data_IF_617975278990
#
_entry.id   IF_617975278990
#
_cell.length_a   1.000
_cell.length_b   1.000
_cell.length_c   1.000
_cell.angle_alpha   90.00
_cell.angle_beta   90.00
_cell.angle_gamma   90.00
#
_symmetry.space_group_name_H-M   'P 1'
#
loop_
_entity.id
_entity.type
_entity.pdbx_description
1 polymer ?
#
# COMPACT_ATOMS: atom_id res chain seq x y z
N UNK A 1 -21.85 51.54 -18.51
CA UNK A 1 -22.36 50.02 -19.03
C UNK A 1 -21.28 49.41 -18.23
N UNK A 2 -21.72 49.13 -17.15
CA UNK A 2 -20.76 48.20 -16.06
C UNK A 2 -20.46 46.89 -16.92
N UNK A 3 -19.02 47.10 -17.68
CA UNK A 3 -18.70 45.12 -18.80
C UNK A 3 -18.76 44.32 -17.54
N UNK A 4 -19.39 43.71 -17.93
CA UNK A 4 -19.09 42.00 -17.45
C UNK A 4 -17.58 41.57 -17.13
N UNK A 5 -17.36 41.96 -15.98
CA UNK A 5 -16.34 41.22 -15.90
C UNK A 5 -16.41 39.74 -15.99
N UNK A 6 -15.58 38.75 -17.03
CA UNK A 6 -15.45 37.35 -17.43
C UNK A 6 -15.61 36.69 -15.73
N UNK A 7 -16.67 35.81 -15.44
CA UNK A 7 -16.44 35.39 -14.08
C UNK A 7 -15.34 34.42 -14.35
N UNK A 8 -14.42 34.45 -13.10
CA UNK A 8 -13.36 32.97 -12.78
C UNK A 8 -13.63 32.36 -13.20
N UNK A 9 -12.89 31.54 -14.24
CA UNK A 9 -13.04 30.04 -14.36
C UNK A 9 -12.82 29.30 -12.75
N UNK A 10 -14.09 28.17 -13.24
CA UNK A 10 -14.24 27.34 -12.19
C UNK A 10 -13.34 26.32 -12.10
N UNK A 11 -12.46 26.09 -11.06
CA UNK A 11 -11.28 25.47 -11.19
C UNK A 11 -11.45 24.39 -10.07
N UNK A 12 -11.85 23.00 -10.80
CA UNK A 12 -11.79 21.56 -9.61
C UNK A 12 -10.24 21.47 -9.31
N UNK A 13 -10.01 21.38 -7.80
CA UNK A 13 -9.12 21.36 -7.55
C UNK A 13 -8.71 19.65 -7.51
N UNK A 14 -7.52 18.85 -8.30
CA UNK A 14 -7.37 17.37 -8.50
C UNK A 14 -6.66 17.10 -7.03
N UNK A 15 -6.73 15.90 -6.50
CA UNK A 15 -5.67 15.20 -5.57
C UNK A 15 -5.77 14.27 -6.00
N UNK A 16 -4.15 13.47 -6.33
CA UNK A 16 -3.99 12.13 -5.71
C UNK A 16 -4.06 11.59 -4.57
N UNK A 17 -5.02 10.24 -4.40
CA UNK A 17 -4.75 8.98 -3.48
C UNK A 17 -3.34 9.41 -2.47
N UNK A 18 -2.55 8.80 -3.03
CA UNK A 18 -1.12 8.56 -2.76
C UNK A 18 -0.36 9.70 -2.47
N UNK A 19 -0.15 10.39 -3.72
CA UNK A 19 0.23 12.12 -4.19
C UNK A 19 0.23 12.42 -3.10
N UNK A 20 -0.93 13.23 -2.42
CA UNK A 20 -1.55 14.46 -2.11
C UNK A 20 -2.14 13.97 -0.81
N UNK A 21 -2.95 12.54 -0.44
CA UNK A 21 -4.22 12.87 0.37
C UNK A 21 -3.07 11.77 1.67
N UNK A 22 -2.71 10.90 0.88
CA UNK A 22 -1.65 9.89 2.34
C UNK A 22 -0.25 11.14 2.65
N UNK A 23 0.40 11.48 1.11
CA UNK A 23 1.67 12.04 1.87
C UNK A 23 1.27 13.50 2.74
N UNK A 24 -0.25 14.07 2.74
CA UNK A 24 -0.65 15.19 3.61
C UNK A 24 -0.31 14.44 5.52
N UNK A 25 -1.29 13.05 4.94
CA UNK A 25 -1.35 12.60 6.55
C UNK A 25 0.12 12.39 6.55
N UNK A 26 1.22 11.53 6.40
CA UNK A 26 2.35 11.40 6.68
C UNK A 26 2.97 12.86 6.80
N UNK A 27 3.14 13.98 6.72
CA UNK A 27 3.72 14.86 7.25
C UNK A 27 2.76 16.36 6.32
N UNK A 28 2.16 17.06 6.93
CA UNK A 28 1.22 18.35 6.09
C UNK A 28 2.76 19.35 5.53
N UNK A 29 3.47 19.89 6.57
CA UNK A 29 5.07 20.61 6.08
C UNK A 29 5.56 19.54 4.80
N UNK A 30 5.82 18.63 5.01
CA UNK A 30 6.99 17.67 3.93
C UNK A 30 5.82 17.74 2.65
N UNK A 31 4.82 17.67 2.81
CA UNK A 31 3.98 17.61 1.40
C UNK A 31 3.82 19.20 1.36
N UNK A 32 3.81 19.92 1.71
CA UNK A 32 3.89 21.52 1.31
C UNK A 32 4.83 21.97 0.57
N UNK A 33 6.26 21.49 1.04
CA UNK A 33 7.59 21.69 0.74
C UNK A 33 7.28 20.49 -1.14
N UNK A 34 7.20 19.27 -0.83
CA UNK A 34 7.50 18.50 -1.95
C UNK A 34 6.23 18.67 -3.05
N UNK A 35 4.73 18.66 -3.03
CA UNK A 35 3.96 18.55 -4.02
C UNK A 35 3.89 19.43 -4.55
N UNK A 36 3.61 20.79 -3.37
CA UNK A 36 2.86 22.27 -3.76
C UNK A 36 4.33 23.32 -3.58
N UNK A 37 5.43 22.60 -3.34
CA UNK A 37 6.48 23.21 -3.79
C UNK A 37 7.66 23.12 -4.89
N UNK A 38 7.89 21.59 -5.03
CA UNK A 38 7.91 21.75 -6.35
C UNK A 38 9.26 21.18 -5.64
N UNK A 39 9.42 20.68 -4.51
CA UNK A 39 10.78 20.37 -4.32
C UNK A 39 10.94 18.86 -4.00
N UNK A 40 11.38 18.51 -4.84
CA UNK A 40 11.51 16.82 -5.22
C UNK A 40 12.41 16.27 -3.57
N UNK A 41 12.16 15.17 -2.77
CA UNK A 41 13.29 14.76 -1.92
C UNK A 41 14.41 14.43 -2.52
N UNK A 42 15.40 14.43 -1.67
CA UNK A 42 16.67 14.35 -1.86
C UNK A 42 17.18 12.63 -2.16
N UNK A 43 16.35 12.23 -1.47
CA UNK A 43 16.52 10.63 -1.74
C UNK A 43 15.03 10.01 -1.48
N UNK A 44 14.42 9.76 -2.61
CA UNK A 44 12.96 9.17 -2.83
C UNK A 44 13.16 7.98 -2.47
N UNK A 45 13.95 7.33 -1.23
CA UNK A 45 13.59 5.74 -1.47
C UNK A 45 12.56 4.81 -1.57
N UNK A 46 11.46 5.32 -0.86
CA UNK A 46 10.54 5.20 -0.36
C UNK A 46 9.44 5.16 -2.13
N UNK A 47 9.49 6.44 -2.72
CA UNK A 47 8.96 6.43 -4.31
C UNK A 47 9.32 6.01 -5.24
N UNK A 48 10.72 5.83 -4.87
CA UNK A 48 11.20 5.03 -5.88
C UNK A 48 11.09 3.39 -6.19
N UNK A 49 11.23 2.85 -4.55
CA UNK A 49 10.83 1.21 -4.23
C UNK A 49 9.33 1.01 -4.83
N UNK A 50 8.48 2.08 -4.43
CA UNK A 50 6.70 1.90 -5.19
C UNK A 50 6.76 2.05 -6.13
N UNK A 51 7.44 3.20 -7.35
CA UNK A 51 7.10 3.11 -8.63
C UNK A 51 7.86 1.65 -9.06
N UNK A 52 8.80 1.83 -8.69
CA UNK A 52 9.76 0.21 -8.99
C UNK A 52 8.86 -0.67 -8.90
N UNK A 53 8.51 -1.27 -7.67
CA UNK A 53 7.40 -2.53 -7.88
C UNK A 53 6.53 -2.61 -8.54
N UNK A 54 5.62 -1.46 -8.75
CA UNK A 54 4.80 -1.56 -9.61
C UNK A 54 4.89 -1.90 -11.17
N UNK A 55 6.14 -0.81 -11.61
CA UNK A 55 6.29 -0.87 -12.88
C UNK A 55 7.39 -2.05 -13.12
N UNK A 56 7.23 -2.97 -12.55
CA UNK A 56 8.28 -4.31 -12.54
C UNK A 56 7.52 -5.54 -12.67
N UNK A 57 6.43 -5.49 -11.63
CA UNK A 57 5.42 -6.61 -11.58
C UNK A 57 4.50 -6.39 -12.90
N UNK A 58 3.81 -5.25 -13.37
CA UNK A 58 3.04 -4.96 -14.19
C UNK A 58 4.20 -5.47 -15.89
N UNK A 59 5.31 -5.43 -15.85
CA UNK A 59 6.17 -5.85 -17.09
C UNK A 59 6.59 -7.23 -16.71
N UNK A 60 6.67 -7.61 -15.64
CA UNK A 60 6.75 -9.45 -15.38
C UNK A 60 5.62 -9.90 -15.79
N UNK A 61 3.78 -9.59 -15.79
CA UNK A 61 2.62 -9.64 -15.44
C UNK A 61 2.58 -9.76 -17.17
N UNK A 62 2.88 -9.02 -18.24
CA UNK A 62 2.84 -8.71 -19.35
C UNK A 62 3.65 -9.76 -20.07
N UNK A 63 4.98 -9.66 -19.71
CA UNK A 63 5.81 -10.96 -20.06
C UNK A 63 5.09 -12.19 -20.73
N UNK A 64 4.58 -12.11 -18.61
CA UNK A 64 4.24 -13.95 -18.72
C UNK A 64 2.66 -13.75 -19.59
N UNK A 65 2.17 -13.04 -19.50
CA UNK A 65 0.81 -13.41 -20.32
C UNK A 65 1.02 -13.55 -21.57
N UNK A 66 1.97 -12.84 -22.33
CA UNK A 66 2.50 -12.93 -23.77
C UNK A 66 3.05 -14.16 -24.24
N UNK A 67 3.75 -15.30 -23.21
CA UNK A 67 4.76 -16.30 -23.11
C UNK A 67 3.67 -17.69 -22.60
N UNK A 68 2.23 -17.08 -21.79
CA UNK A 68 1.54 -18.18 -21.60
C UNK A 68 0.97 -19.49 -22.08
N UNK A 69 0.48 -18.89 -23.63
CA UNK A 69 -0.13 -19.96 -23.76
C UNK A 69 0.59 -20.59 -24.88
N UNK A 70 2.26 -20.59 -24.60
CA UNK A 70 3.40 -21.57 -25.61
C UNK A 70 4.08 -22.60 -24.45
N UNK A 71 3.74 -22.46 -23.02
CA UNK A 71 4.66 -23.18 -22.19
C UNK A 71 5.69 -22.87 -21.84
N UNK A 72 6.46 -22.16 -22.71
CA UNK A 72 7.46 -21.23 -22.54
C UNK A 72 8.17 -20.36 -21.33
N UNK A 73 7.18 -19.77 -20.66
CA UNK A 73 7.57 -19.35 -19.26
C UNK A 73 6.78 -19.58 -17.92
N UNK A 74 7.59 -20.51 -17.72
CA UNK A 74 7.30 -21.35 -16.46
C UNK A 74 7.97 -20.63 -14.70
N UNK A 75 7.20 -20.70 -13.85
CA UNK A 75 7.88 -20.54 -12.44
C UNK A 75 8.19 -21.33 -12.45
N UNK A 76 9.46 -21.70 -11.44
CA UNK A 76 10.31 -20.05 -10.57
C UNK A 76 11.12 -19.47 -11.59
N UNK A 77 10.67 -18.13 -11.87
CA UNK A 77 12.06 -17.29 -12.80
C UNK A 77 13.00 -17.67 -12.58
N UNK A 78 14.05 -17.60 -13.40
CA UNK A 78 15.94 -17.54 -13.49
C UNK A 78 15.95 -15.58 -13.16
N UNK A 79 16.65 -15.25 -12.57
CA UNK A 79 17.19 -13.99 -11.99
C UNK A 79 17.63 -13.19 -13.36
N UNK A 80 18.63 -13.61 -14.19
CA UNK A 80 19.74 -13.35 -15.07
C UNK A 80 18.95 -13.28 -16.39
N UNK A 81 18.39 -14.37 -16.77
CA UNK A 81 17.65 -14.21 -17.75
C UNK A 81 16.58 -13.54 -17.99
N UNK A 82 15.42 -13.29 -17.05
CA UNK A 82 14.44 -13.05 -17.01
C UNK A 82 13.73 -12.00 -16.06
N UNK A 83 14.30 -11.80 -14.93
CA UNK A 83 14.07 -10.70 -14.19
C UNK A 83 14.72 -9.73 -14.33
N UNK A 84 16.49 -9.89 -14.20
CA UNK A 84 17.10 -8.32 -14.56
C UNK A 84 17.14 -7.77 -15.83
N UNK A 85 16.38 -8.10 -16.84
CA UNK A 85 15.72 -7.29 -17.88
C UNK A 85 14.92 -6.18 -17.75
N UNK A 86 14.02 -7.14 -16.71
CA UNK A 86 12.84 -6.35 -16.25
C UNK A 86 12.93 -5.21 -15.57
N UNK A 87 13.76 -5.62 -14.51
CA UNK A 87 14.70 -4.58 -13.32
C UNK A 87 15.77 -3.59 -14.01
N UNK A 88 16.61 -3.55 -15.09
CA UNK A 88 17.42 -2.85 -15.59
C UNK A 88 16.33 -1.86 -16.54
N UNK A 89 15.31 -1.88 -17.22
CA UNK A 89 14.52 -1.73 -17.59
C UNK A 89 13.74 -0.44 -16.91
N UNK A 90 13.01 -1.15 -15.79
CA UNK A 90 12.39 -0.20 -14.65
C UNK A 90 13.61 0.78 -13.94
N UNK A 91 14.61 0.32 -13.79
CA UNK A 91 15.51 1.35 -13.23
C UNK A 91 15.89 2.66 -14.48
N UNK A 92 15.95 1.54 -15.15
CA UNK A 92 16.32 3.12 -16.36
C UNK A 92 15.15 3.84 -16.84
N UNK A 93 13.82 3.26 -16.86
CA UNK A 93 13.07 4.54 -16.39
C UNK A 93 12.90 5.39 -15.26
N UNK A 94 13.19 5.19 -14.21
CA UNK A 94 12.96 5.51 -13.33
C UNK A 94 13.94 6.71 -13.58
N UNK A 95 14.86 6.14 -13.74
CA UNK A 95 16.77 6.95 -14.00
C UNK A 95 16.31 8.92 -14.92
N UNK A 96 15.78 8.40 -15.66
CA UNK A 96 15.00 9.11 -16.85
C UNK A 96 14.51 10.37 -15.95
N UNK A 97 13.33 9.95 -15.22
CA UNK A 97 12.62 10.59 -14.24
C UNK A 97 13.33 11.34 -13.00
N UNK A 98 15.14 11.29 -13.22
CA UNK A 98 15.89 11.87 -11.85
C UNK A 98 15.51 11.33 -10.55
N UNK A 99 14.60 9.48 -10.73
CA UNK A 99 14.26 8.89 -9.36
C UNK A 99 15.80 7.46 -10.03
N UNK A 100 16.50 7.78 -8.93
CA UNK A 100 17.61 7.07 -8.77
C UNK A 100 17.78 6.06 -7.60
N UNK A 101 18.26 4.80 -8.28
CA UNK A 101 17.84 3.86 -7.23
C UNK A 101 18.72 3.87 -5.98
N UNK A 102 18.35 3.21 -4.60
CA UNK A 102 18.52 3.68 -3.41
C UNK A 102 20.11 3.25 -3.69
N UNK A 103 21.37 3.62 -3.05
CA UNK A 103 22.91 3.62 -2.76
C UNK A 103 22.64 2.19 -2.52
N UNK A 104 23.64 0.88 -3.09
CA UNK A 104 23.68 -0.38 -2.88
C UNK A 104 23.55 -0.93 -1.37
N UNK A 105 22.25 -1.57 -0.72
CA UNK A 105 22.83 -2.15 0.11
C UNK A 105 23.39 -3.39 -0.01
N UNK A 106 24.68 -3.62 -0.37
CA UNK A 106 26.07 -4.04 -0.16
C UNK A 106 25.73 -5.01 0.91
N UNK A 107 25.49 -5.83 1.25
CA UNK A 107 25.82 -7.31 1.94
C UNK A 107 24.46 -8.06 2.65
N UNK A 108 24.89 -8.92 2.06
CA UNK A 108 24.39 -10.63 3.13
C UNK A 108 22.45 -10.81 2.69
N UNK A 109 21.99 -9.95 2.05
CA UNK A 109 20.92 -10.09 1.22
C UNK A 109 20.44 -11.31 0.13
N UNK A 110 22.02 -11.46 -0.91
CA UNK A 110 21.23 -12.42 -1.41
C UNK A 110 22.84 -12.67 -2.70
N UNK A 111 22.72 -13.27 -3.49
CA UNK A 111 23.76 -13.53 -4.47
C UNK A 111 23.83 -12.19 -5.84
N UNK A 112 23.23 -11.51 -5.44
CA UNK A 112 22.29 -10.02 -6.27
C UNK A 112 22.75 -8.76 -6.09
N UNK A 113 23.44 -8.70 -4.77
CA UNK A 113 24.15 -7.81 -4.34
C UNK A 113 23.39 -6.55 -3.86
N UNK A 114 22.06 -6.43 -4.21
CA UNK A 114 21.12 -5.51 -3.69
C UNK A 114 19.97 -6.08 -3.06
N UNK A 115 18.85 -5.47 -2.10
CA UNK A 115 17.83 -5.85 -1.24
C UNK A 115 16.52 -5.86 -2.24
N UNK A 116 16.10 -4.79 -3.22
CA UNK A 116 15.03 -4.55 -3.97
C UNK A 116 15.52 -5.47 -4.97
N UNK A 117 16.46 -6.07 -5.68
CA UNK A 117 16.22 -7.12 -6.55
C UNK A 117 15.84 -8.38 -5.95
N UNK A 118 16.31 -8.77 -4.25
CA UNK A 118 16.00 -9.59 -3.68
C UNK A 118 14.35 -9.75 -3.76
N UNK A 119 14.07 -8.39 -3.03
CA UNK A 119 12.12 -8.56 -3.09
C UNK A 119 11.52 -8.54 -4.61
N UNK A 120 12.55 -8.00 -5.38
CA UNK A 120 11.20 -8.30 -6.91
C UNK A 120 11.42 -9.70 -7.19
N UNK A 121 12.49 -10.29 -6.80
CA UNK A 121 12.77 -11.76 -7.33
C UNK A 121 11.51 -12.38 -6.47
N UNK A 122 11.60 -12.32 -5.38
CA UNK A 122 10.65 -12.78 -4.45
C UNK A 122 9.07 -12.84 -4.50
N UNK A 123 8.89 -11.42 -5.07
CA UNK A 123 7.54 -11.17 -5.73
C UNK A 123 7.42 -11.90 -6.67
N UNK A 124 7.90 -12.10 -7.93
CA UNK A 124 7.66 -12.77 -9.15
C UNK A 124 7.50 -14.30 -8.90
N UNK A 125 8.29 -14.84 -7.91
CA UNK A 125 8.43 -16.32 -7.99
C UNK A 125 7.59 -17.06 -6.65
N UNK A 126 7.53 -16.34 -5.79
CA UNK A 126 6.17 -16.53 -4.62
C UNK A 126 5.29 -15.93 -5.21
N UNK A 127 4.38 -15.32 -5.61
CA UNK A 127 3.31 -14.54 -5.83
C UNK A 127 2.88 -14.68 -7.42
N UNK A 128 3.77 -14.24 -7.84
CA UNK A 128 3.57 -14.44 -9.37
C UNK A 128 2.91 -15.83 -10.17
N UNK A 129 3.11 -17.07 -9.79
CA UNK A 129 2.09 -18.23 -10.27
C UNK A 129 0.75 -17.94 -9.91
N UNK A 130 0.52 -17.29 -8.50
CA UNK A 130 -0.70 -17.45 -8.22
C UNK A 130 -1.23 -15.88 -8.51
N UNK A 131 -0.84 -15.01 -8.84
CA UNK A 131 -1.75 -13.46 -8.94
C UNK A 131 -1.50 -13.33 -10.62
N UNK A 132 -0.38 -13.75 -11.24
CA UNK A 132 -0.97 -13.56 -12.90
C UNK A 132 -1.73 -14.17 -13.70
N UNK A 133 -2.34 -15.22 -13.41
CA UNK A 133 -3.13 -16.09 -13.85
C UNK A 133 -4.59 -15.59 -13.67
N UNK A 134 -4.73 -14.19 -12.58
CA UNK A 134 -5.59 -13.91 -11.90
C UNK A 134 -6.22 -11.93 -12.47
N UNK A 135 -5.02 -11.74 -12.97
CA UNK A 135 -4.93 -10.00 -13.30
C UNK A 135 -5.91 -9.95 -14.83
N UNK A 136 -6.90 -9.45 -14.45
CA UNK A 136 -7.68 -9.17 -15.41
C UNK A 136 -7.18 -7.55 -16.19
N UNK A 137 -6.61 -6.72 -15.75
CA UNK A 137 -6.23 -5.59 -15.72
C UNK A 137 -5.61 -4.88 -15.00
N UNK A 138 -3.91 -4.21 -15.65
CA UNK A 138 -3.29 -3.67 -14.72
C UNK A 138 -2.87 -2.34 -14.79
N UNK A 139 -2.61 -1.44 -14.00
CA UNK A 139 -2.12 0.24 -14.01
C UNK A 139 -3.92 1.02 -14.53
N UNK A 140 -4.98 0.51 -14.11
CA UNK A 140 -6.35 1.00 -14.25
C UNK A 140 -6.30 2.50 -13.28
N UNK A 141 -6.66 3.64 -14.35
CA UNK A 141 -6.59 4.81 -13.84
C UNK A 141 -8.03 5.28 -13.27
N UNK A 142 -7.91 5.41 -12.17
CA UNK A 142 -9.55 5.46 -11.56
C UNK A 142 -9.55 7.02 -10.79
N UNK A 143 -10.62 7.74 -11.22
CA UNK A 143 -10.63 9.10 -10.92
C UNK A 143 -12.50 9.30 -10.27
N UNK A 144 -12.13 9.83 -9.51
CA UNK A 144 -14.06 10.28 -9.34
C UNK A 144 -14.16 12.01 -8.62
N UNK A 145 -15.69 12.71 -8.40
CA UNK A 145 -15.73 13.63 -8.28
C UNK A 145 -16.24 13.49 -6.64
N UNK A 146 -16.25 14.32 -5.85
CA UNK A 146 -16.54 14.77 -4.51
C UNK A 146 -16.90 16.23 -4.21
N UNK A 147 -18.15 16.29 -3.12
CA UNK A 147 -18.66 17.55 -2.58
C UNK A 147 -17.69 18.09 -1.84
N UNK A 148 -17.06 19.07 -1.80
CA UNK A 148 -16.63 19.83 -1.03
C UNK A 148 -17.20 20.87 0.47
N UNK A 149 -17.65 20.26 1.76
CA UNK A 149 -18.25 20.82 2.33
C UNK A 149 -17.49 21.51 3.73
N UNK A 150 -16.60 22.79 2.88
CA UNK A 150 -16.58 23.82 3.48
C UNK A 150 -16.41 25.19 2.43
N UNK A 151 -17.63 26.11 2.59
CA UNK A 151 -17.63 27.32 2.58
C UNK A 151 -16.76 28.82 2.18
N UNK A 152 -15.66 28.33 2.58
CA UNK A 152 -14.14 28.70 2.12
C UNK A 152 -13.32 28.35 1.29
N UNK A 153 -13.81 27.03 0.94
CA UNK A 153 -12.53 26.33 -0.02
C UNK A 153 -13.08 27.38 -1.35
N UNK A 154 -12.08 27.06 -2.36
CA UNK A 154 -11.91 27.67 -3.68
C UNK A 154 -13.16 26.68 -4.36
N UNK A 155 -13.23 25.76 -4.47
CA UNK A 155 -14.26 25.00 -4.73
C UNK A 155 -15.58 24.67 -4.02
N UNK A 156 -16.93 23.97 -4.87
CA UNK A 156 -17.27 23.42 -4.27
C UNK A 156 -17.64 21.50 -4.09
N UNK A 157 -16.43 21.27 -5.08
CA UNK A 157 -16.11 20.14 -5.63
C UNK A 157 -14.62 19.69 -5.65
N UNK A 158 -13.94 18.70 -5.20
CA UNK A 158 -12.75 18.28 -5.30
C UNK A 158 -12.81 16.96 -6.74
N UNK A 159 -11.85 16.67 -6.79
CA UNK A 159 -11.63 14.98 -7.62
C UNK A 159 -10.66 14.23 -7.00
N UNK A 160 -10.84 13.22 -6.83
CA UNK A 160 -9.51 12.38 -6.63
C UNK A 160 -9.10 11.34 -7.35
N UNK A 161 -8.06 11.17 -7.98
CA UNK A 161 -7.25 9.98 -8.62
C UNK A 161 -6.87 8.98 -7.79
N UNK A 162 -6.16 7.80 -8.56
CA UNK A 162 -5.48 6.55 -8.40
C UNK A 162 -5.61 6.03 -9.33
N UNK A 163 -4.56 4.83 -8.76
CA UNK A 163 -4.18 3.91 -9.83
C UNK A 163 -4.46 2.15 -9.29
N UNK A 164 -5.08 1.25 -9.67
CA UNK A 164 -4.95 0.04 -9.09
C UNK A 164 -4.79 -0.97 -10.11
N UNK A 165 -4.56 -2.35 -9.55
CA UNK A 165 -4.53 -3.56 -10.48
C UNK A 165 -6.10 -4.14 -10.07
N UNK A 166 -5.84 -4.88 -10.92
CA UNK A 166 -7.79 -5.59 -10.79
C UNK A 166 -7.82 -7.17 -11.40
N UNK A 167 -8.53 -7.91 -10.21
CA UNK A 167 -8.08 -9.37 -10.33
C UNK A 167 -9.88 -9.67 -10.58
N UNK A 168 -10.25 -10.36 -11.92
CA UNK A 168 -12.06 -10.11 -11.65
C UNK A 168 -12.47 -11.72 -11.62
N UNK A 169 -13.57 -11.88 -11.07
CA UNK A 169 -14.44 -13.28 -11.29
C UNK A 169 -14.27 -14.18 -12.61
N UNK A 170 -14.28 -13.52 -13.57
CA UNK A 170 -13.93 -13.96 -15.07
C UNK A 170 -12.74 -14.91 -14.78
N UNK A 171 -11.77 -14.38 -14.78
CA UNK A 171 -9.79 -14.82 -14.77
C UNK A 171 -10.25 -15.69 -13.79
N UNK A 172 -11.02 -15.62 -11.94
CA UNK A 172 -10.88 -16.98 -11.49
C UNK A 172 -11.65 -17.98 -11.86
N UNK A 173 -12.90 -17.83 -12.71
CA UNK A 173 -13.53 -19.02 -13.75
C UNK A 173 -12.76 -19.73 -14.58
N UNK A 174 -11.85 -18.26 -15.64
CA UNK A 174 -11.21 -18.95 -16.55
C UNK A 174 -9.92 -20.35 -16.39
N UNK A 175 -8.96 -19.57 -15.28
CA UNK A 175 -8.26 -20.00 -14.11
C UNK A 175 -9.06 -21.70 -13.34
N UNK A 176 -9.65 -21.73 -12.88
CA UNK A 176 -10.43 -22.93 -12.78
C UNK A 176 -10.80 -23.86 -13.88
N UNK A 177 -11.48 -23.32 -14.85
CA UNK A 177 -11.84 -24.51 -15.88
C UNK A 177 -10.43 -24.67 -16.78
N UNK A 178 -9.56 -24.19 -16.52
CA UNK A 178 -7.81 -24.32 -16.85
C UNK A 178 -7.15 -25.63 -16.27
N UNK A 179 -7.66 -25.77 -14.60
CA UNK A 179 -6.95 -26.51 -13.92
C UNK A 179 -8.10 -28.02 -13.78
N UNK A 180 -9.28 -27.69 -13.37
CA UNK A 180 -10.39 -28.46 -13.08
C UNK A 180 -10.85 -29.15 -14.44
N UNK A 181 -11.21 -29.33 -15.43
CA UNK A 181 -11.70 -29.86 -16.40
C UNK A 181 -13.04 -29.23 -16.27
N UNK A 182 -13.50 -29.13 -15.73
CA UNK A 182 -15.34 -28.70 -15.26
C UNK A 182 -15.71 -27.23 -14.96
N UNK A 183 -17.18 -27.10 -15.41
CA UNK A 183 -17.53 -25.43 -15.67
C UNK A 183 -17.52 -25.22 -14.00
N UNK A 184 -16.79 -24.31 -13.95
CA UNK A 184 -17.04 -23.30 -12.72
C UNK A 184 -18.41 -22.50 -12.12
N UNK A 185 -18.70 -23.25 -11.25
CA UNK A 185 -20.28 -22.72 -10.53
C UNK A 185 -19.93 -21.72 -9.48
N UNK A 186 -19.02 -21.09 -9.32
CA UNK A 186 -18.95 -20.15 -8.24
C UNK A 186 -19.45 -20.65 -6.74
N UNK A 187 -19.22 -21.87 -6.76
CA UNK A 187 -19.77 -22.13 -5.39
C UNK A 187 -18.38 -22.77 -4.69
N UNK A 188 -18.80 -22.51 -3.13
CA UNK A 188 -18.06 -22.49 -2.39
C UNK A 188 -17.09 -24.13 -2.23
N UNK A 189 -17.53 -25.34 -3.08
CA UNK A 189 -16.77 -26.20 -3.24
C UNK A 189 -16.26 -25.90 -4.24
N UNK A 190 -16.27 -25.11 -5.19
CA UNK A 190 -15.56 -25.16 -6.53
C UNK A 190 -14.42 -24.17 -5.64
N UNK A 191 -14.46 -23.38 -4.84
CA UNK A 191 -13.41 -22.38 -4.34
C UNK A 191 -12.51 -23.03 -3.36
N UNK A 192 -13.11 -23.93 -2.69
CA UNK A 192 -12.25 -25.02 -1.80
C UNK A 192 -11.35 -25.74 -2.85
N UNK A 193 -11.76 -26.32 -4.00
CA UNK A 193 -10.76 -27.28 -5.03
C UNK A 193 -9.64 -26.35 -5.69
N UNK A 194 -10.08 -24.88 -5.52
CA UNK A 194 -8.85 -23.80 -6.29
C UNK A 194 -8.10 -23.32 -5.31
N UNK A 195 -8.62 -23.54 -3.73
CA UNK A 195 -7.50 -23.23 -3.21
C UNK A 195 -6.55 -23.87 -2.36
N UNK A 196 -6.88 -24.96 -2.97
CA UNK A 196 -5.58 -26.29 -2.66
C UNK A 196 -4.68 -26.04 -4.14
N UNK A 197 -4.67 -25.36 -4.86
CA UNK A 197 -3.95 -24.93 -5.80
C UNK A 197 -3.14 -23.69 -6.43
N UNK A 198 -4.05 -22.50 -6.15
CA UNK A 198 -3.68 -21.25 -5.82
C UNK A 198 -3.62 -20.43 -4.20
N UNK A 199 -2.99 -20.23 -3.80
CA UNK A 199 -2.38 -19.37 -2.81
C UNK A 199 -3.38 -18.04 -2.22
N UNK A 200 -4.03 -17.27 -3.27
CA UNK A 200 -4.53 -16.03 -3.24
C UNK A 200 -6.14 -16.37 -2.97
N UNK A 201 -6.48 -17.50 -3.69
CA UNK A 201 -7.90 -17.85 -3.51
C UNK A 201 -7.70 -18.70 -2.16
N UNK A 202 -6.66 -19.66 -2.16
CA UNK A 202 -6.83 -20.20 -0.29
C UNK A 202 -6.86 -18.60 0.82
N UNK A 203 -6.68 -17.83 0.68
CA UNK A 203 -6.79 -16.68 1.50
C UNK A 203 -8.21 -16.38 1.16
N UNK A 204 -8.55 -15.99 0.49
CA UNK A 204 -9.92 -15.56 0.00
C UNK A 204 -10.45 -16.40 0.57
N UNK A 205 -10.58 -17.21 0.50
CA UNK A 205 -11.76 -18.72 0.73
C UNK A 205 -11.73 -19.04 2.45
N UNK A 206 -10.39 -18.46 3.38
CA UNK A 206 -10.23 -18.27 4.43
C UNK A 206 -10.60 -17.01 5.06
N UNK A 207 -11.07 -16.22 4.72
CA UNK A 207 -11.71 -15.06 4.81
C UNK A 207 -13.10 -15.66 5.27
N UNK A 208 -13.76 -14.73 6.25
CA UNK A 208 -15.16 -15.56 6.53
C UNK A 208 -16.65 -14.29 5.93
N UNK A 209 -15.53 -12.83 5.47
CA UNK A 209 -17.19 -12.21 5.04
C UNK A 209 -16.81 -12.65 3.47
N UNK A 210 -15.29 -12.93 3.04
CA UNK A 210 -15.62 -13.35 1.58
C UNK A 210 -16.66 -14.28 1.60
N UNK A 211 -16.91 -15.45 2.21
CA UNK A 211 -17.57 -16.52 2.36
C UNK A 211 -18.67 -16.07 2.13
N UNK A 212 -19.14 -15.48 3.34
CA UNK A 212 -20.63 -14.85 3.25
C UNK A 212 -21.04 -13.79 2.36
N UNK A 213 -20.24 -13.01 1.16
CA UNK A 213 -20.37 -12.77 0.37
C UNK A 213 -21.06 -13.28 -0.77
N UNK A 214 -19.77 -14.76 -1.03
CA UNK A 214 -20.11 -15.68 -2.04
C UNK A 214 -21.29 -16.32 -1.94
N UNK A 215 -22.14 -16.83 -0.60
CA UNK A 215 -23.05 -17.04 -0.27
C UNK A 215 -24.45 -16.91 -0.77
N UNK A 216 -24.28 -15.08 -0.88
CA UNK A 216 -25.56 -14.12 -1.38
C UNK A 216 -26.00 -14.32 -2.87
N UNK A 217 -25.21 -15.15 -3.89
CA UNK A 217 -24.90 -15.42 -5.54
C UNK A 217 -24.80 -13.96 -6.17
N UNK A 218 -23.29 -13.62 -5.84
CA UNK A 218 -22.86 -12.48 -6.83
C UNK A 218 -22.51 -13.17 -8.07
N UNK A 219 -23.19 -12.71 -9.87
CA UNK A 219 -22.65 -13.09 -10.50
C UNK A 219 -21.42 -12.49 -11.13
N UNK A 220 -20.66 -11.11 -11.15
CA UNK A 220 -19.45 -10.86 -11.60
C UNK A 220 -18.92 -10.03 -10.38
N UNK A 221 -17.58 -10.02 -10.44
CA UNK A 221 -17.21 -9.32 -8.67
C UNK A 221 -15.69 -8.82 -9.75
N UNK A 222 -15.23 -7.85 -8.63
CA UNK A 222 -13.67 -7.59 -8.87
C UNK A 222 -12.96 -7.68 -7.39
N UNK A 223 -11.65 -7.65 -7.50
CA UNK A 223 -10.69 -8.04 -6.01
C UNK A 223 -10.01 -6.65 -6.70
N UNK A 224 -9.58 -5.65 -5.86
CA UNK A 224 -8.82 -4.61 -5.92
C UNK A 224 -7.18 -5.06 -5.60
N UNK A 225 -6.32 -4.27 -6.19
CA UNK A 225 -4.80 -4.80 -5.35
C UNK A 225 -3.84 -3.92 -5.84
N UNK A 226 -3.30 -3.40 -4.69
CA UNK A 226 -2.02 -2.36 -4.43
C UNK A 226 -0.83 -3.14 -3.64
N UNK A 227 0.24 -2.97 -4.06
CA UNK A 227 1.61 -3.18 -3.63
C UNK A 227 1.90 -2.14 -2.82
N UNK A 228 2.95 -2.55 -1.50
CA UNK A 228 3.52 -1.98 -0.91
C UNK A 228 4.63 -2.58 -0.13
N UNK A 229 5.79 -1.20 -0.86
CA UNK A 229 7.46 -1.57 -0.64
C UNK A 229 7.53 -1.15 0.89
N UNK A 230 7.35 -1.43 1.45
CA UNK A 230 7.39 -1.47 3.30
C UNK A 230 6.31 -2.84 3.84
N UNK A 231 7.13 -2.31 4.93
CA UNK A 231 6.73 -3.46 5.79
C UNK A 231 5.09 -3.52 5.77
N UNK A 232 4.60 -5.02 6.67
CA UNK A 232 2.76 -5.03 7.38
C UNK A 232 3.22 -4.01 8.55
N UNK A 233 2.06 -2.88 8.67
CA UNK A 233 2.10 -1.92 9.77
C UNK A 233 1.71 -2.91 10.91
N UNK A 234 1.76 -2.70 12.21
CA UNK A 234 1.66 -2.96 12.95
C UNK A 234 -0.03 -2.83 13.20
N UNK A 235 -0.75 -4.09 13.51
CA UNK A 235 -2.07 -3.88 13.49
C UNK A 235 -3.03 -4.16 14.79
N UNK A 236 -3.76 -2.93 15.05
CA UNK A 236 -4.54 -3.04 16.02
C UNK A 236 -5.64 -4.38 16.85
N UNK A 237 -6.06 -5.00 17.99
CA UNK A 237 -6.63 -5.85 18.47
C UNK A 237 -7.78 -5.68 17.63
N UNK A 238 -8.76 -6.74 17.99
CA UNK A 238 -10.56 -6.39 17.87
C UNK A 238 -11.06 -5.85 18.50
N UNK A 239 -10.46 -5.63 19.53
CA UNK A 239 -11.12 -4.34 21.14
C UNK A 239 -10.87 -3.14 20.50
N UNK A 240 -9.21 -2.88 20.29
CA UNK A 240 -8.50 -1.23 19.95
C UNK A 240 -9.28 -1.42 18.40
N UNK A 241 -9.64 -2.07 17.32
CA UNK A 241 -10.46 -1.75 16.35
C UNK A 241 -12.12 -1.32 16.76
N UNK A 242 -12.78 -1.94 17.72
CA UNK A 242 -13.76 -1.65 17.74
C UNK A 242 -13.48 -0.19 18.42
N UNK A 243 -12.70 0.39 19.20
CA UNK A 243 -12.06 1.34 19.61
C UNK A 243 -12.58 2.41 18.86
N UNK A 244 -11.51 2.42 18.59
CA UNK A 244 -10.84 2.85 16.60
C UNK A 244 -11.97 3.55 15.71
N UNK A 245 -13.13 2.64 15.28
CA UNK A 245 -14.09 2.67 14.63
C UNK A 245 -15.39 3.98 15.55
N UNK A 246 -15.49 3.36 16.52
CA UNK A 246 -16.47 4.47 17.92
C UNK A 246 -15.68 6.08 17.68
N UNK A 247 -14.18 5.98 17.46
CA UNK A 247 -13.91 7.39 17.52
C UNK A 247 -13.85 8.03 16.20
N UNK A 248 -14.01 7.11 15.15
CA UNK A 248 -14.37 7.13 13.48
C UNK A 248 -15.92 8.24 13.11
N UNK A 249 -17.17 6.98 14.30
CA UNK A 249 -18.19 7.29 14.38
C UNK A 249 -18.39 9.07 14.82
N UNK A 250 -17.68 9.45 16.16
CA UNK A 250 -17.78 10.39 17.08
C UNK A 250 -17.25 11.68 16.30
N UNK A 251 -16.42 11.57 15.81
CA UNK A 251 -15.25 12.55 14.35
C UNK A 251 -14.30 12.81 15.05
N UNK A 252 -14.04 11.86 16.05
CA UNK A 252 -12.61 12.79 17.12
C UNK A 252 -11.22 11.86 16.53
N UNK A 253 -11.55 11.06 15.86
CA UNK A 253 -10.14 9.55 15.50
C UNK A 253 -8.64 10.73 15.52
N UNK A 254 -8.88 12.20 14.48
CA UNK A 254 -7.51 12.26 14.82
C UNK A 254 -6.57 12.53 16.17
N UNK A 255 -7.56 12.97 17.12
CA UNK A 255 -6.81 13.18 18.44
C UNK A 255 -6.47 11.69 19.38
N UNK A 256 -7.14 10.87 18.67
CA UNK A 256 -7.30 9.73 19.74
C UNK A 256 -5.72 8.90 19.79
N UNK A 257 -5.12 8.54 20.71
CA UNK A 257 -3.92 7.51 21.01
C UNK A 257 -4.03 6.29 20.06
N UNK A 258 -4.97 5.58 19.63
CA UNK A 258 -5.08 4.53 19.53
C UNK A 258 -4.77 4.78 17.37
N UNK A 259 -5.69 5.75 17.22
CA UNK A 259 -5.15 6.06 15.52
C UNK A 259 -3.90 6.48 15.40
N UNK A 260 -3.31 7.22 16.38
CA UNK A 260 -1.60 7.48 15.97
C UNK A 260 -0.71 6.26 16.05
N UNK A 261 -1.37 5.12 17.08
CA UNK A 261 -0.43 3.87 17.32
C UNK A 261 -0.36 3.43 16.14
N UNK A 262 -2.09 3.17 15.51
CA UNK A 262 -2.27 2.19 14.09
C UNK A 262 -2.61 2.94 12.97
N UNK A 263 -2.11 4.09 13.10
CA UNK A 263 -2.25 5.51 11.51
C UNK A 263 -2.09 4.36 10.19
N UNK A 264 -1.05 4.16 10.26
CA UNK A 264 -0.51 3.20 8.59
C UNK A 264 -1.55 2.44 8.54
N UNK A 265 -1.70 1.79 9.54
CA UNK A 265 -2.57 0.52 9.16
C UNK A 265 -4.33 0.72 8.91
N UNK A 266 -4.31 1.46 9.48
CA UNK A 266 -5.80 2.38 9.22
C UNK A 266 -5.65 3.05 7.88
N UNK A 267 -5.04 3.94 7.55
CA UNK A 267 -4.71 4.61 6.21
C UNK A 267 -4.73 4.04 4.93
N UNK A 268 -4.09 2.65 5.10
CA UNK A 268 -4.02 1.64 3.85
C UNK A 268 -4.98 1.12 3.36
N UNK A 269 -5.96 0.60 4.65
CA UNK A 269 -7.35 0.10 4.74
C UNK A 269 -8.30 1.07 3.87
N UNK A 270 -8.42 2.78 4.44
CA UNK A 270 -8.92 3.83 3.40
C UNK A 270 -8.70 3.87 2.20
N UNK A 271 -7.16 3.62 2.24
CA UNK A 271 -6.83 3.60 0.72
C UNK A 271 -7.59 2.83 -0.36
N UNK A 272 -7.45 1.55 0.32
CA UNK A 272 -8.12 0.70 -0.93
C UNK A 272 -9.87 0.86 -0.79
N UNK A 273 -10.39 1.15 0.27
CA UNK A 273 -11.88 1.19 0.11
C UNK A 273 -12.52 2.31 -0.98
N UNK A 274 -11.65 3.36 -0.72
CA UNK A 274 -11.81 4.35 -1.58
C UNK A 274 -11.59 4.18 -3.30
N UNK A 275 -10.44 3.22 -3.33
CA UNK A 275 -10.30 3.19 -4.56
C UNK A 275 -11.47 1.98 -5.05
N UNK A 276 -11.88 1.15 -3.69
CA UNK A 276 -13.38 0.81 -4.21
C UNK A 276 -14.44 1.60 -4.81
N UNK A 277 -14.44 2.40 -4.30
CA UNK A 277 -15.22 3.98 -4.72
C UNK A 277 -15.62 3.95 -5.94
N UNK A 278 -14.06 5.00 -6.07
CA UNK A 278 -13.62 4.78 -7.43
C UNK A 278 -13.72 4.29 -8.70
N UNK A 279 -13.59 3.18 -8.23
CA UNK A 279 -13.75 1.87 -9.61
C UNK A 279 -15.18 1.86 -10.14
N UNK A 280 -16.18 1.63 -8.46
CA UNK A 280 -17.22 1.30 -8.74
C UNK A 280 -18.14 2.00 -9.20
N UNK A 281 -17.46 3.50 -9.59
CA UNK A 281 -17.91 4.76 -10.38
C UNK A 281 -17.45 4.70 -11.67
N UNK A 282 -16.82 3.74 -12.33
CA UNK A 282 -15.95 3.71 -13.64
C UNK A 282 -17.66 2.95 -14.35
N UNK A 283 -17.10 3.38 -15.78
CA UNK A 283 -17.80 2.80 -16.95
C UNK A 283 -17.17 1.51 -17.00
N UNK A 284 -18.57 0.07 -17.44
CA UNK A 284 -17.95 -1.07 -17.70
C UNK A 284 -17.24 -1.37 -15.93
N UNK A 285 -17.33 -1.35 -15.08
CA UNK A 285 -16.72 -2.09 -14.02
C UNK A 285 -17.48 -2.80 -13.12
N UNK A 286 -17.08 -4.04 -13.17
CA UNK A 286 -18.09 -4.82 -11.91
C UNK A 286 -17.84 -4.29 -10.54
N UNK A 287 -18.38 -4.82 -9.65
CA UNK A 287 -18.29 -4.44 -8.40
C UNK A 287 -17.27 -5.11 -7.20
N UNK A 288 -16.45 -4.20 -6.79
CA UNK A 288 -15.92 -4.57 -6.41
C UNK A 288 -15.69 -4.72 -4.48
N UNK A 289 -15.54 -6.26 -4.52
CA UNK A 289 -16.28 -7.09 -3.06
C UNK A 289 -15.07 -7.09 -1.67
N UNK A 290 -13.78 -7.28 -2.64
CA UNK A 290 -12.78 -7.22 -1.70
C UNK A 290 -11.48 -6.74 -2.48
N UNK A 291 -10.35 -5.90 -1.00
CA UNK A 291 -9.26 -5.73 -1.42
C UNK A 291 -7.81 -6.23 -1.24
N UNK A 292 -7.03 -6.24 -1.65
CA UNK A 292 -5.57 -7.36 -1.58
C UNK A 292 -4.40 -6.19 -1.50
N UNK A 293 -3.67 -5.97 -0.26
CA UNK A 293 -2.25 -5.58 -0.08
C UNK A 293 -1.78 -6.00 0.37
N UNK A 294 -0.35 -6.24 -0.68
CA UNK A 294 0.76 -7.23 -0.74
C UNK A 294 2.39 -6.21 0.07
N UNK A 295 2.58 -6.56 1.00
CA UNK A 295 3.67 -6.43 1.61
C UNK A 295 4.70 -6.85 1.27
N UNK A 296 5.31 -6.42 0.25
CA UNK A 296 6.69 -7.10 -0.22
C UNK A 296 7.53 -7.03 0.24
N UNK A 297 8.01 -6.45 0.98
CA UNK A 297 9.36 -6.33 2.50
C UNK A 297 9.43 -7.45 2.81
N UNK A 298 7.88 -8.17 3.53
CA UNK A 298 7.54 -9.45 4.31
C UNK A 298 8.32 -10.46 3.33
N UNK A 299 8.22 -10.45 2.30
CA UNK A 299 8.85 -11.62 1.32
C UNK A 299 10.57 -11.95 1.67
N UNK A 300 11.48 -10.47 1.97
CA UNK A 300 12.77 -10.83 2.41
C UNK A 300 12.88 -9.06 3.43
N UNK A 301 12.64 -9.37 4.37
CA UNK A 301 12.26 -8.77 5.95
C UNK A 301 14.20 -7.89 6.02
N UNK A 302 14.05 -6.56 6.05
CA UNK A 302 15.81 -6.11 6.83
C UNK A 302 15.60 -6.47 8.01
N UNK A 303 16.89 -6.95 8.63
CA UNK A 303 17.14 -6.88 9.98
C UNK A 303 16.26 -5.92 10.97
N UNK A 304 15.68 -4.46 10.15
CA UNK A 304 15.08 -3.65 10.80
C UNK A 304 13.54 -4.31 11.16
N UNK A 305 13.32 -4.40 9.44
CA UNK A 305 11.76 -5.14 9.48
C UNK A 305 11.94 -6.08 10.41
N UNK A 306 12.67 -7.55 10.71
CA UNK A 306 12.51 -8.71 11.42
C UNK A 306 12.50 -8.32 12.92
N UNK A 307 13.30 -7.02 13.19
CA UNK A 307 12.89 -6.46 14.55
C UNK A 307 11.43 -5.89 15.30
N UNK A 308 11.02 -5.64 13.85
CA UNK A 308 9.42 -4.90 14.38
C UNK A 308 8.74 -5.82 14.00
N UNK A 309 9.03 -6.50 13.46
CA UNK A 309 8.33 -8.35 13.37
C UNK A 309 8.08 -9.21 14.28
N UNK A 310 8.88 -8.79 15.33
CA UNK A 310 9.40 -9.61 16.41
C UNK A 310 8.65 -8.52 17.32
N UNK A 311 8.51 -7.35 17.70
CA UNK A 311 8.33 -7.10 18.54
C UNK A 311 6.55 -6.59 18.84
N UNK A 312 5.88 -6.62 17.00
CA UNK A 312 4.58 -7.19 17.06
C UNK A 312 4.42 -8.42 17.48
N UNK A 313 5.03 -9.19 17.55
CA UNK A 313 4.47 -10.83 17.77
C UNK A 313 4.58 -11.01 19.31
N UNK A 314 5.29 -10.05 19.70
CA UNK A 314 5.51 -9.97 21.33
C UNK A 314 4.48 -9.09 21.88
N UNK A 315 3.70 -7.93 21.78
CA UNK A 315 3.46 -7.31 21.59
C UNK A 315 1.65 -7.79 21.35
N UNK A 316 1.24 -8.66 20.58
CA UNK A 316 -0.10 -9.58 19.87
C UNK A 316 -0.06 -7.93 18.67
N UNK A 317 0.58 -7.45 17.96
CA UNK A 317 0.25 -6.31 17.17
C UNK A 317 0.46 -6.33 15.78
N UNK A 318 -0.43 -7.44 15.60
CA UNK A 318 -0.63 -8.20 14.06
C UNK A 318 -1.73 -8.89 14.10
N UNK A 319 -2.14 -9.20 12.84
CA UNK A 319 -3.25 -9.89 12.37
C UNK A 319 -3.01 -11.30 12.02
N UNK A 320 -1.97 -11.42 12.01
CA UNK A 320 -1.00 -12.82 12.06
C UNK A 320 -0.37 -13.10 13.22
N UNK A 321 -1.63 -14.23 14.18
CA UNK A 321 -1.46 -14.84 15.13
C UNK A 321 -0.18 -16.00 15.55
N UNK A 322 0.30 -16.12 16.71
CA UNK A 322 1.40 -17.14 16.53
C UNK A 322 0.80 -18.09 16.63
N UNK A 323 -0.66 -18.82 17.02
CA UNK A 323 -1.34 -19.94 16.38
C UNK A 323 -1.28 -20.25 15.43
N UNK A 324 -1.15 -18.73 14.33
CA UNK A 324 -0.79 -19.51 12.67
C UNK A 324 0.46 -19.84 12.00
N UNK A 325 1.41 -19.58 13.18
CA UNK A 325 2.67 -19.22 12.78
C UNK A 325 3.31 -20.71 13.25
N UNK A 326 4.22 -21.42 12.07
CA UNK A 326 4.76 -22.54 12.14
C UNK A 326 6.02 -21.64 14.14
N UNK A 327 5.87 -23.05 14.77
CA UNK A 327 6.56 -23.02 16.24
C UNK A 327 8.44 -22.96 15.62
N UNK A 328 8.37 -23.30 14.38
CA UNK A 328 10.01 -23.40 14.05
C UNK A 328 10.16 -21.49 13.23
N UNK A 329 9.55 -20.83 13.01
CA UNK A 329 9.52 -19.72 12.53
C UNK A 329 9.81 -18.85 13.37
N UNK A 330 8.92 -18.97 14.73
CA UNK A 330 8.73 -18.21 16.07
C UNK A 330 10.47 -18.33 16.64
N UNK A 331 10.54 -19.65 16.98
CA UNK A 331 11.69 -20.17 17.29
C UNK A 331 13.15 -19.44 16.71
N UNK A 332 12.87 -19.37 15.39
CA UNK A 332 13.96 -18.85 14.93
C UNK A 332 13.78 -17.46 15.03
N UNK A 333 12.91 -16.44 14.89
CA UNK A 333 13.24 -15.20 15.32
C UNK A 333 13.29 -14.92 16.63
N UNK A 334 12.57 -15.44 17.36
CA UNK A 334 12.77 -15.28 18.87
C UNK A 334 14.47 -15.36 19.55
N UNK A 335 15.03 -16.34 19.20
CA UNK A 335 16.51 -16.90 19.39
C UNK A 335 17.78 -15.84 18.21
N UNK A 336 16.93 -15.29 17.13
CA UNK A 336 17.88 -15.05 16.59
C UNK A 336 18.36 -13.06 17.43
N UNK A 337 19.65 -13.45 17.34
CA UNK A 337 20.34 -12.37 17.64
C UNK A 337 20.55 -11.35 16.77
N UNK A 338 19.89 -10.17 17.27
CA UNK A 338 19.37 -8.63 16.63
C UNK A 338 20.65 -8.00 15.63
N UNK A 339 21.56 -8.19 16.55
CA UNK A 339 22.85 -7.57 16.29
C UNK A 339 24.11 -7.97 15.33
N UNK A 340 23.12 -9.12 14.57
CA UNK A 340 23.71 -10.27 13.79
C UNK A 340 23.80 -9.35 12.05
N UNK A 341 25.03 -9.36 11.67
CA UNK A 341 25.22 -9.02 10.37
C UNK A 341 24.65 -9.69 9.27
N UNK A 342 24.12 -11.28 9.77
CA UNK A 342 23.56 -12.25 9.08
C UNK A 342 22.13 -11.89 9.40
N UNK A 343 21.03 -11.68 8.58
CA UNK A 343 19.89 -11.20 8.38
C UNK A 343 19.01 -13.22 8.17
N UNK A 344 18.08 -13.54 9.30
CA UNK A 344 17.70 -14.93 8.74
C UNK A 344 16.40 -15.29 8.25
N UNK A 345 16.18 -13.98 7.46
CA UNK A 345 15.13 -14.05 6.47
C UNK A 345 15.11 -15.62 5.42
N UNK A 346 16.46 -15.82 5.03
CA UNK A 346 16.62 -16.74 4.76
C UNK A 346 16.00 -18.40 5.25
N UNK A 347 16.31 -18.30 7.09
CA UNK A 347 15.96 -19.29 7.52
C UNK A 347 14.70 -19.36 7.64
N UNK A 348 13.70 -18.34 7.49
CA UNK A 348 11.98 -18.35 7.80
C UNK A 348 11.26 -19.26 6.63
N UNK A 349 10.62 -19.73 6.73
CA UNK A 349 9.61 -20.10 6.27
C UNK A 349 9.23 -19.44 4.40
N UNK A 350 8.73 -20.02 3.60
CA UNK A 350 8.32 -19.40 2.45
C UNK A 350 6.47 -19.01 2.90
N UNK A 351 6.43 -20.30 3.27
CA UNK A 351 4.53 -19.92 4.58
C UNK A 351 4.91 -18.64 5.15
N UNK A 352 5.48 -18.19 6.01
CA UNK A 352 5.33 -17.29 6.99
C UNK A 352 5.32 -16.00 6.46
N UNK A 353 6.40 -15.81 5.10
CA UNK A 353 6.52 -14.48 4.85
C UNK A 353 5.56 -14.46 3.57
N UNK A 354 4.75 -15.53 3.14
CA UNK A 354 3.45 -15.06 2.46
C UNK A 354 2.67 -14.71 3.42
N UNK A 355 2.15 -15.20 4.48
CA UNK A 355 0.67 -14.91 5.13
C UNK A 355 1.19 -13.20 5.60
N UNK A 356 2.63 -12.84 6.24
CA UNK A 356 2.61 -11.79 6.13
C UNK A 356 2.63 -10.84 5.13
N UNK A 357 3.45 -11.01 4.15
CA UNK A 357 2.86 -10.40 2.76
C UNK A 357 1.69 -9.83 2.13
N UNK A 358 0.30 -10.51 2.46
CA UNK A 358 -0.70 -10.62 2.12
C UNK A 358 -1.57 -10.09 3.27
N UNK A 359 -2.82 -8.95 2.72
CA UNK A 359 -3.76 -8.69 3.95
C UNK A 359 -4.90 -8.46 2.80
N UNK A 360 -5.67 -8.92 3.48
CA UNK A 360 -7.56 -9.09 2.48
C UNK A 360 -8.07 -7.74 3.66
N UNK A 361 -8.63 -7.07 2.37
CA UNK A 361 -9.84 -5.95 3.09
C UNK A 361 -11.16 -6.21 2.87
N UNK A 362 -12.17 -6.27 3.68
CA UNK A 362 -13.48 -6.54 2.77
C UNK A 362 -14.09 -4.93 2.46
N UNK A 363 -14.35 -4.88 1.47
CA UNK A 363 -15.31 -3.80 0.85
C UNK A 363 -16.85 -3.86 1.12
N UNK A 364 -17.19 -2.91 2.31
CA UNK A 364 -18.42 -2.81 2.47
C UNK A 364 -19.03 -1.18 2.75
N UNK A 365 -20.03 -1.15 2.64
CA UNK A 365 -20.45 0.25 2.03
C UNK A 365 -20.41 1.39 3.25
N UNK A 366 -20.06 0.76 4.32
CA UNK A 366 -20.31 1.45 5.56
C UNK A 366 -18.93 1.99 5.91
N UNK A 367 -17.91 1.13 5.56
CA UNK A 367 -16.51 1.21 5.49
C UNK A 367 -15.66 2.06 4.35
N UNK A 368 -16.54 1.90 3.59
CA UNK A 368 -16.27 2.84 2.08
C UNK A 368 -16.22 4.20 3.01
N UNK A 369 -17.79 4.78 3.15
CA UNK A 369 -18.60 5.98 3.46
C UNK A 369 -17.62 6.29 4.55
N UNK A 370 -17.16 5.98 5.90
CA UNK A 370 -16.34 6.28 6.57
C UNK A 370 -15.22 6.73 6.19
N UNK A 371 -13.96 5.89 5.04
CA UNK A 371 -13.31 6.12 4.33
C UNK A 371 -13.05 7.41 3.92
N UNK A 372 -14.48 7.68 2.85
CA UNK A 372 -14.46 9.03 2.19
C UNK A 372 -14.91 9.99 2.98
N UNK A 373 -15.47 9.99 4.15
CA UNK A 373 -15.42 10.89 5.51
C UNK A 373 -14.49 11.32 5.80
N UNK A 374 -13.22 10.43 6.15
CA UNK A 374 -12.20 11.10 6.26
C UNK A 374 -11.10 11.49 5.27
N UNK A 375 -11.08 11.39 4.56
CA UNK A 375 -10.52 11.84 3.32
C UNK A 375 -11.25 13.22 2.84
N UNK A 376 -12.08 13.35 2.90
CA UNK A 376 -13.30 14.66 2.82
C UNK A 376 -12.42 15.67 4.02
N UNK A 377 -12.85 15.33 5.08
CA UNK A 377 -11.59 15.76 6.51
C UNK A 377 -10.06 16.47 5.91
N UNK A 378 -9.56 15.28 5.31
CA UNK A 378 -7.86 15.54 4.96
C UNK A 378 -7.59 16.66 4.16
N UNK A 379 -8.93 16.69 2.91
CA UNK A 379 -8.99 17.87 1.64
C UNK A 379 -9.59 19.17 2.77
N UNK A 380 -10.33 19.02 3.48
CA UNK A 380 -10.69 20.84 3.98
C UNK A 380 -9.42 21.29 4.92
N UNK A 381 -8.36 20.27 5.68
CA UNK A 381 -7.45 20.45 6.31
C UNK A 381 -6.70 21.06 5.36
N UNK A 382 -6.34 20.39 4.05
CA UNK A 382 -5.24 20.98 2.82
C UNK A 382 -5.75 22.78 2.13
N UNK A 383 -7.09 22.21 2.25
CA UNK A 383 -7.58 23.73 1.18
C UNK A 383 -7.49 24.54 2.19
N UNK A 384 -7.99 24.63 4.23
CA UNK A 384 -7.64 25.54 5.09
C UNK A 384 -6.00 26.20 5.08
N UNK A 385 -5.30 25.44 5.34
CA UNK A 385 -3.64 24.98 5.30
C UNK A 385 -3.46 26.52 3.62
N UNK A 386 -3.90 25.86 3.05
CA UNK A 386 -3.75 26.72 1.57
C UNK A 386 -3.97 28.39 1.56
N UNK A 387 -5.76 28.26 1.75
CA UNK A 387 -6.47 29.60 2.42
C UNK A 387 -5.21 30.43 3.36
N UNK A 388 -4.69 29.87 4.54
CA UNK A 388 -4.10 30.39 5.63
C UNK A 388 -2.89 30.85 4.80
N UNK A 389 -1.98 30.50 4.11
CA UNK A 389 -0.94 30.65 2.99
C UNK A 389 -0.99 32.09 2.07
N UNK A 390 -1.97 31.37 1.86
CA UNK A 390 -2.56 32.56 0.90
C UNK A 390 -3.40 33.84 1.55
N UNK A 391 -3.81 34.02 2.63
CA UNK A 391 -3.90 34.88 3.82
C UNK A 391 -2.58 35.60 3.89
N UNK A 392 -1.37 35.12 3.84
CA UNK A 392 0.14 35.68 4.32
C UNK A 392 0.59 35.17 5.82
N UNK A 393 -0.13 34.19 6.26
CA UNK A 393 0.08 33.32 7.36
C UNK A 393 1.57 32.60 7.07
N UNK A 394 2.53 32.32 7.79
CA UNK A 394 3.76 32.05 7.26
C UNK A 394 3.83 30.80 7.06
N UNK A 395 4.18 29.60 6.35
CA UNK A 395 4.18 28.80 5.88
C UNK A 395 4.29 27.49 7.09
N UNK A 396 5.41 27.75 8.10
CA UNK A 396 5.14 26.70 9.32
C UNK A 396 4.27 27.14 10.13
N UNK A 397 3.28 27.75 9.82
CA UNK A 397 2.49 28.24 10.62
C UNK A 397 1.07 27.54 9.88
N UNK A 398 0.87 27.91 8.46
CA UNK A 398 0.21 27.21 7.98
C UNK A 398 0.12 25.72 7.65
N UNK A 399 1.42 25.06 7.66
CA UNK A 399 1.45 23.72 7.74
C UNK A 399 1.97 22.89 8.85
N UNK A 400 0.91 22.45 9.18
CA UNK A 400 1.95 21.70 10.86
C UNK A 400 3.18 20.69 10.54
N UNK A 401 3.77 20.53 11.32
CA UNK A 401 4.80 19.46 11.62
C UNK A 401 4.80 18.38 12.40
N UNK A 402 4.04 17.43 12.22
CA UNK A 402 3.35 16.24 12.48
C UNK A 402 3.72 14.78 11.71
N UNK A 403 4.87 14.71 12.34
CA UNK A 403 5.10 12.74 11.32
C UNK A 403 6.15 12.23 12.96
N UNK A 404 6.30 10.70 12.28
CA UNK A 404 7.01 9.79 13.45
C UNK A 404 7.91 10.33 13.36
N UNK A 405 9.00 9.79 13.78
CA UNK A 405 10.66 10.05 13.68
C UNK A 405 11.33 9.36 12.78
N UNK A 406 11.10 7.97 12.15
CA UNK A 406 11.52 7.52 10.95
C UNK A 406 11.48 8.46 9.50
N UNK A 407 10.11 9.22 9.39
CA UNK A 407 9.80 10.28 8.61
C UNK A 407 10.32 11.07 8.77
N UNK A 408 10.80 11.99 10.18
CA UNK A 408 11.52 12.96 10.32
C UNK A 408 13.42 12.73 9.97
N UNK A 409 13.07 11.39 10.33
CA UNK A 409 15.24 11.35 10.21
C UNK A 409 15.35 10.87 8.97
N UNK A 410 14.50 11.04 7.73
CA UNK A 410 14.43 10.94 6.59
C UNK A 410 14.44 12.51 5.79
N UNK A 411 13.83 13.36 6.55
CA UNK A 411 13.43 14.21 6.33
C UNK A 411 14.49 15.51 5.37
N UNK A 412 14.43 15.65 4.44
CA UNK A 412 15.47 16.79 3.71
C UNK A 412 15.28 18.19 4.84
N UNK A 413 14.13 18.66 4.92
CA UNK A 413 14.05 19.52 5.29
C UNK A 413 13.55 19.51 7.35
N UNK A 414 14.35 18.80 7.72
CA UNK A 414 14.76 18.00 9.49
C UNK A 414 15.28 19.66 10.29
N UNK A 415 16.47 20.16 9.14
CA UNK A 415 17.05 21.07 9.76
C UNK A 415 16.72 22.60 10.09
N UNK A 416 15.54 22.95 9.22
CA UNK A 416 14.76 23.80 9.53
C UNK A 416 13.17 23.74 9.69
N UNK A 417 13.01 22.83 9.92
CA UNK A 417 11.76 22.22 10.11
C UNK A 417 11.57 23.00 11.91
N UNK A 418 10.16 22.98 12.45
CA UNK A 418 9.59 23.92 13.56
C UNK A 418 8.79 22.52 14.10
N UNK A 419 8.88 21.34 14.05
CA UNK A 419 8.48 20.40 15.41
C UNK A 419 8.60 20.84 16.50
N UNK A 420 7.74 20.82 16.84
CA UNK A 420 8.19 21.24 18.80
C UNK A 420 8.69 19.73 19.35
N UNK A 421 9.89 20.38 19.88
CA UNK A 421 10.28 19.49 20.88
C UNK A 421 9.33 19.12 21.96
N UNK A 422 8.32 17.95 21.93
CA UNK A 422 7.94 17.49 22.83
C UNK A 422 8.17 15.99 23.37
N UNK A 423 8.94 15.97 24.28
CA UNK A 423 9.55 15.17 25.24
C UNK A 423 10.81 14.82 24.27
N UNK A 424 11.75 15.06 24.79
CA UNK A 424 13.50 14.27 24.97
C UNK A 424 13.08 12.62 25.45
N UNK A 425 13.31 11.96 24.92
CA UNK A 425 13.77 10.23 25.25
C UNK A 425 14.91 11.03 24.12
N UNK A 426 16.20 9.86 25.32
CA UNK A 426 17.73 9.98 25.42
C UNK A 426 18.07 10.59 24.39
N UNK A 427 19.18 10.90 24.15
CA UNK A 427 20.21 11.19 23.22
C UNK A 427 20.74 10.09 22.87
N UNK A 428 20.21 9.50 21.31
CA UNK A 428 21.40 8.62 20.48
C UNK A 428 22.17 9.16 19.55
N UNK A 429 23.67 9.09 19.83
CA UNK A 429 24.44 9.15 18.94
C UNK A 429 24.03 9.54 17.58
N UNK A 430 24.26 11.15 17.23
CA UNK A 430 25.14 11.44 15.70
C UNK A 430 25.75 10.48 14.65
N UNK A 431 25.44 9.30 14.23
CA UNK A 431 25.83 8.44 13.54
C UNK A 431 26.53 9.41 12.29
N UNK A 432 28.10 9.80 12.39
CA UNK A 432 28.79 10.61 11.59
C UNK A 432 28.96 9.53 10.59
N UNK A 433 28.60 10.01 9.24
CA UNK A 433 28.94 9.65 7.91
C UNK A 433 30.19 8.98 7.37
N UNK A 434 31.12 8.10 7.04
CA UNK A 434 32.49 8.35 6.96
C UNK A 434 32.48 9.38 5.46
#
# INVERSE_FOLDING_TARGET
MKLSTRSREYIIPEYSLTGDLLSFLTCNLQYRYQNKGNLPPSMPVQLWFGEFIHGALEEAFLKWKKYSNTDQLGFPWNWEEEIKPIEDLITGRLKVKGLNPPYEYVNNYGPKDNIYSARLERSINLWGPHLFPLIEDTEVLIKGLRQLNDKNARSDYYSINGVVDVLSSKMVDKFYQKTNNNPFQQTLDDYFNLSQTNSIINYLYNNDEFKKLLDDELNEYEIIIDYKGMRRPSAPTKDELMEIQSFMENGTLFDSEEYEKYKVWIQHEWQILTYAWLRKNQENSDKPIVGIIFYLNELVPSNDDLKAIKEDLLKDQTDITLNQILDEDWERLRNWNEDSEIAIHRDLSDKFKMDRSIRIINVEEELIDNSLYQFDNVVNDIESSLIKEMNGCKIKDAWKAEAEDRTCSACDFRTFCNKKKGEESESKQVFTIP
#
